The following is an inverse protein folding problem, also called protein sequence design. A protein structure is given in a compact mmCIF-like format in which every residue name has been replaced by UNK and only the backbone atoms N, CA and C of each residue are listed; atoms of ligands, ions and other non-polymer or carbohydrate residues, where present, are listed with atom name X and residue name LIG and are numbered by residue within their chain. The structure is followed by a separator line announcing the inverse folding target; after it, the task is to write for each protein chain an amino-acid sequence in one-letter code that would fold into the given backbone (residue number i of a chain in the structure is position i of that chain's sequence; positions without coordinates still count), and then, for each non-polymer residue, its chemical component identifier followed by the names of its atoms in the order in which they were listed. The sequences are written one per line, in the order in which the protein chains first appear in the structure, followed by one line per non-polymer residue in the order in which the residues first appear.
data_IF_028292415639
#
_entry.id   IF_028292415639
#
_cell.length_a   1.000
_cell.length_b   1.000
_cell.length_c   1.000
_cell.angle_alpha   90.00
_cell.angle_beta   90.00
_cell.angle_gamma   90.00
#
_symmetry.space_group_name_H-M   'P 1'
#
loop_
_entity.id
_entity.type
_entity.pdbx_description
1 polymer ?
#
# COMPACT_ATOMS: atom_id res chain seq x y z
N UNK A 1 21.37 30.50 48.73
CA UNK A 1 19.99 30.24 48.35
C UNK A 1 20.30 30.50 46.79
N UNK A 2 20.27 31.66 46.64
CA UNK A 2 19.64 32.36 45.49
C UNK A 2 20.65 32.04 43.69
N UNK A 3 21.97 31.01 43.90
CA UNK A 3 22.66 30.49 43.15
C UNK A 3 22.42 28.82 43.04
N UNK A 4 21.61 28.46 43.66
CA UNK A 4 20.98 27.01 43.48
C UNK A 4 19.56 27.04 42.67
N UNK A 5 19.04 28.51 42.82
CA UNK A 5 17.43 28.79 41.90
C UNK A 5 17.71 28.53 40.85
N UNK A 6 19.25 28.98 40.07
CA UNK A 6 19.69 29.52 39.05
C UNK A 6 20.16 28.18 38.27
N UNK A 7 20.38 27.29 38.87
CA UNK A 7 20.82 25.97 38.38
C UNK A 7 20.04 25.13 38.21
N UNK A 8 18.61 25.00 38.62
CA UNK A 8 17.31 24.07 38.53
C UNK A 8 16.68 24.50 37.33
N UNK A 9 16.47 26.35 37.49
CA UNK A 9 15.64 26.55 35.79
C UNK A 9 16.47 26.26 34.63
N UNK A 10 17.67 26.16 34.28
CA UNK A 10 18.70 25.80 33.38
C UNK A 10 18.55 24.48 32.54
N UNK A 11 18.33 23.54 33.73
CA UNK A 11 18.27 22.47 33.41
C UNK A 11 16.62 21.94 32.97
N UNK A 12 15.92 22.57 33.50
CA UNK A 12 14.33 22.58 33.21
C UNK A 12 14.18 22.88 31.68
N UNK A 13 14.66 23.74 31.22
CA UNK A 13 14.45 24.30 29.53
C UNK A 13 15.36 23.44 28.97
N UNK A 14 16.74 22.84 29.04
CA UNK A 14 17.09 22.13 28.50
C UNK A 14 16.21 20.77 28.24
N UNK A 15 15.57 19.84 28.98
CA UNK A 15 14.65 19.15 28.76
C UNK A 15 13.13 19.13 28.20
N UNK A 16 13.14 20.40 27.80
CA UNK A 16 12.02 20.62 26.96
C UNK A 16 12.45 20.78 25.10
N UNK A 17 13.57 20.64 25.23
CA UNK A 17 14.22 21.16 23.30
C UNK A 17 14.02 19.30 22.89
N UNK A 18 14.33 18.60 23.56
CA UNK A 18 14.51 17.19 23.33
C UNK A 18 13.43 16.44 22.37
N UNK A 19 12.20 16.77 23.04
CA UNK A 19 10.76 16.02 23.04
C UNK A 19 10.15 16.68 21.63
N UNK A 20 10.46 17.35 21.33
CA UNK A 20 10.72 18.20 19.81
C UNK A 20 11.21 18.24 18.68
N UNK A 21 12.29 17.33 18.61
CA UNK A 21 13.09 16.60 17.93
C UNK A 21 12.72 15.16 16.61
N UNK A 22 12.03 14.55 17.39
CA UNK A 22 11.30 13.24 16.93
C UNK A 22 10.32 13.16 16.32
N UNK A 23 9.71 13.98 16.65
CA UNK A 23 8.42 13.62 15.70
C UNK A 23 8.11 14.09 14.39
N UNK A 24 9.25 14.78 13.60
CA UNK A 24 8.91 15.46 12.38
C UNK A 24 9.75 14.18 11.32
N UNK A 25 10.64 12.97 12.14
CA UNK A 25 11.01 11.86 11.01
C UNK A 25 9.92 11.37 10.24
N UNK A 26 8.61 10.46 11.61
CA UNK A 26 7.70 9.68 11.29
C UNK A 26 6.68 9.73 9.98
N UNK A 27 6.45 11.09 10.21
CA UNK A 27 5.26 11.71 8.83
C UNK A 27 5.95 11.48 8.27
N UNK A 28 7.15 12.41 7.32
CA UNK A 28 7.84 12.75 6.85
C UNK A 28 8.10 10.95 5.68
N UNK A 29 8.51 10.10 6.53
CA UNK A 29 8.90 8.29 6.24
C UNK A 29 7.50 8.14 5.90
N UNK A 30 6.74 8.15 6.40
CA UNK A 30 4.94 7.78 6.65
C UNK A 30 4.51 7.69 4.93
N UNK A 31 4.34 8.89 4.69
CA UNK A 31 4.61 9.80 3.37
C UNK A 31 5.03 9.88 2.37
N UNK A 32 6.04 9.83 2.66
CA UNK A 32 7.71 8.83 0.96
C UNK A 32 7.19 7.32 0.64
N UNK A 33 6.83 6.76 1.70
CA UNK A 33 6.31 5.34 1.95
C UNK A 33 5.04 5.51 0.76
N UNK A 34 4.04 5.95 1.21
CA UNK A 34 2.72 6.28 0.69
C UNK A 34 3.02 6.86 -0.60
N UNK A 35 3.50 7.73 -1.21
CA UNK A 35 4.02 7.83 -2.64
C UNK A 35 4.57 6.59 -3.32
N UNK A 36 5.45 6.24 -2.53
CA UNK A 36 6.50 5.36 -3.04
C UNK A 36 4.95 4.07 -3.89
N UNK A 37 4.29 3.45 -2.54
CA UNK A 37 3.22 2.73 -3.22
C UNK A 37 2.41 3.26 -4.02
N UNK A 38 1.92 4.13 -3.74
CA UNK A 38 1.21 5.09 -5.26
C UNK A 38 1.95 4.53 -6.61
N UNK A 39 2.90 4.96 -6.26
CA UNK A 39 3.74 5.12 -7.87
C UNK A 39 4.12 3.71 -8.35
N UNK A 40 4.16 2.80 -7.93
CA UNK A 40 4.40 1.07 -7.92
C UNK A 40 3.12 0.94 -8.16
N UNK A 41 1.82 1.11 -8.10
CA UNK A 41 0.46 0.76 -8.46
C UNK A 41 0.46 1.30 -9.64
N UNK A 42 0.88 2.59 -10.25
CA UNK A 42 0.48 3.43 -11.40
C UNK A 42 1.15 2.37 -12.00
N UNK A 43 2.78 2.25 -12.38
CA UNK A 43 3.71 1.55 -12.96
C UNK A 43 3.44 0.70 -13.10
N UNK A 44 2.83 -0.70 -12.07
CA UNK A 44 3.30 -1.86 -12.48
C UNK A 44 1.94 -2.67 -12.13
N UNK A 45 1.13 -2.33 -11.33
CA UNK A 45 -0.16 -2.62 -11.06
C UNK A 45 -1.36 -3.02 -11.87
N UNK A 46 -1.52 -1.71 -11.96
CA UNK A 46 -2.65 -0.91 -12.84
C UNK A 46 -2.79 -1.47 -14.32
N UNK A 47 -1.15 -1.52 -15.03
CA UNK A 47 -1.31 -2.39 -16.28
C UNK A 47 -1.66 -3.50 -16.78
N UNK A 48 -1.12 -4.12 -15.30
CA UNK A 48 -1.55 -5.64 -14.92
C UNK A 48 -3.25 -5.74 -15.16
N UNK A 49 -3.88 -5.02 -14.06
CA UNK A 49 -5.11 -5.29 -14.19
C UNK A 49 -6.09 -5.03 -15.53
N UNK A 50 -5.48 -3.87 -16.38
CA UNK A 50 -5.88 -3.62 -17.70
C UNK A 50 -5.85 -4.68 -18.52
N UNK A 51 -4.23 -5.38 -18.74
CA UNK A 51 -4.24 -6.83 -19.33
C UNK A 51 -5.15 -7.79 -18.94
N UNK A 52 -4.95 -8.75 -17.71
CA UNK A 52 -5.68 -9.36 -17.16
C UNK A 52 -6.82 -9.74 -16.20
N UNK A 53 -7.47 -8.47 -15.60
CA UNK A 53 -8.42 -8.33 -15.01
C UNK A 53 -9.69 -7.71 -15.80
N UNK A 54 -9.39 -7.14 -17.06
CA UNK A 54 -10.34 -6.83 -18.30
C UNK A 54 -11.44 -7.94 -18.26
N UNK A 55 -12.59 -7.79 -18.94
CA UNK A 55 -13.37 -6.83 -19.32
C UNK A 55 -14.49 -6.92 -17.35
N UNK A 56 -14.29 -7.97 -16.86
CA UNK A 56 -14.93 -7.93 -15.43
C UNK A 56 -14.93 -7.17 -14.63
N UNK A 57 -13.65 -6.62 -14.49
CA UNK A 57 -13.48 -5.22 -13.31
C UNK A 57 -13.39 -4.04 -13.61
N UNK A 58 -13.31 -3.93 -15.20
CA UNK A 58 -13.44 -2.51 -15.25
C UNK A 58 -14.68 -1.84 -15.96
N UNK A 59 -15.41 -1.21 -14.95
CA UNK A 59 -16.62 -0.45 -15.43
C UNK A 59 -16.69 0.22 -16.87
N UNK A 60 -15.32 0.95 -17.40
CA UNK A 60 -15.30 1.39 -18.70
C UNK A 60 -15.29 0.05 -19.76
N UNK A 61 -15.14 -0.87 -19.73
CA UNK A 61 -15.45 -1.93 -20.75
C UNK A 61 -16.57 -2.90 -20.24
N UNK A 62 -17.43 -2.26 -19.76
CA UNK A 62 -18.63 -3.29 -19.51
C UNK A 62 -18.78 -4.24 -17.94
N UNK A 63 -17.31 -4.02 -17.49
CA UNK A 63 -17.40 -4.73 -16.50
C UNK A 63 -18.82 -4.67 -15.06
N UNK A 64 -18.58 -5.78 -14.79
CA UNK A 64 -20.03 -5.72 -12.98
C UNK A 64 -19.36 -6.39 -12.23
N UNK A 65 -17.98 -6.95 -12.16
CA UNK A 65 -17.84 -7.25 -10.83
C UNK A 65 -17.33 -6.06 -9.95
N UNK A 66 -16.66 -6.40 -8.51
CA UNK A 66 -16.25 -5.01 -7.87
C UNK A 66 -15.28 -4.42 -8.66
N UNK A 67 -15.40 -2.93 -8.72
CA UNK A 67 -14.23 -2.63 -9.75
C UNK A 67 -13.04 -2.22 -9.44
N UNK A 68 -11.86 -2.35 -10.22
CA UNK A 68 -10.61 -2.13 -10.02
C UNK A 68 -10.05 -1.08 -11.13
N UNK A 69 -10.54 0.31 -10.82
CA UNK A 69 -10.37 1.31 -11.92
C UNK A 69 -9.48 2.03 -11.16
N UNK A 70 -9.22 2.30 -10.02
CA UNK A 70 -8.59 3.31 -9.22
C UNK A 70 -7.61 2.51 -8.32
N UNK A 71 -6.87 3.11 -7.56
CA UNK A 71 -5.75 3.15 -6.69
C UNK A 71 -6.72 2.47 -5.07
N UNK A 72 -8.06 3.42 -4.77
CA UNK A 72 -8.06 2.95 -3.48
C UNK A 72 -9.19 1.39 -3.79
N UNK A 73 -9.68 1.76 -4.95
CA UNK A 73 -10.84 0.20 -4.81
C UNK A 73 -9.91 -1.51 -4.80
N UNK A 74 -8.52 -0.83 -5.33
CA UNK A 74 -7.94 -2.32 -5.75
C UNK A 74 -6.92 -2.37 -4.19
N UNK A 75 -6.65 -0.99 -3.62
CA UNK A 75 -5.99 -1.48 -2.41
C UNK A 75 -7.16 -2.33 -1.46
N UNK A 76 -8.05 -1.20 -1.60
CA UNK A 76 -9.07 -2.22 0.04
C UNK A 76 -9.57 -3.80 -0.48
N UNK A 77 -9.35 -4.07 -1.57
CA UNK A 77 -9.11 -5.91 -1.35
C UNK A 77 -7.58 -6.70 -2.25
N UNK A 78 -7.29 -5.80 -1.73
CA UNK A 78 -5.32 -6.08 -2.16
C UNK A 78 -5.42 -7.73 -1.76
N UNK A 79 -5.06 -7.79 -0.88
CA UNK A 79 -4.82 -9.14 -0.08
C UNK A 79 -6.29 -10.21 -0.91
N UNK A 80 -7.53 -10.21 -1.20
CA UNK A 80 -8.24 -11.36 -1.96
C UNK A 80 -7.25 -11.27 -3.48
N UNK A 81 -7.15 -10.44 -3.95
CA UNK A 81 -7.25 -10.29 -5.47
C UNK A 81 -5.93 -11.55 -5.23
N UNK A 82 -4.24 -10.92 -4.21
CA UNK A 82 -3.43 -12.14 -4.44
C UNK A 82 -4.35 -13.58 -4.14
N UNK A 83 -4.75 -13.47 -3.22
CA UNK A 83 -5.63 -15.15 -2.69
C UNK A 83 -5.88 -15.95 -4.23
N UNK A 84 -6.30 -15.08 -4.95
CA UNK A 84 -7.33 -15.40 -5.65
C UNK A 84 -6.56 -16.22 -7.13
N UNK A 85 -5.74 -15.20 -7.37
CA UNK A 85 -4.57 -15.12 -8.78
C UNK A 85 -3.64 -16.43 -8.58
N UNK A 86 -3.14 -16.65 -7.13
CA UNK A 86 -2.41 -17.57 -6.72
C UNK A 86 -3.47 -19.15 -7.08
N UNK A 87 -4.73 -19.73 -7.26
CA UNK A 87 -5.31 -20.37 -7.32
C UNK A 87 -5.38 -20.62 -8.59
N UNK A 88 -5.11 -22.11 -8.91
CA UNK A 88 -5.53 -22.92 -10.04
C UNK A 88 -6.48 -22.81 -10.75
N UNK A 89 -6.11 -23.35 -11.84
CA UNK A 89 -7.46 -23.24 -13.00
C UNK A 89 -8.82 -24.92 -12.37
N UNK A 90 -10.23 -24.15 -12.08
CA UNK A 90 -10.39 -25.36 -11.55
C UNK A 90 -11.22 -25.10 -9.87
N UNK A 91 -10.43 -24.68 -9.56
CA UNK A 91 -10.38 -24.31 -8.23
C UNK A 91 -11.21 -23.23 -8.24
N UNK A 92 -12.21 -23.02 -6.99
CA UNK A 92 -13.57 -22.40 -6.45
C UNK A 92 -12.96 -20.73 -6.13
N UNK A 93 -13.45 -20.09 -6.89
CA UNK A 93 -12.98 -18.65 -6.76
C UNK A 93 -11.43 -18.46 -7.40
N UNK A 94 -10.71 -19.10 -8.26
CA UNK A 94 -10.15 -18.68 -9.28
C UNK A 94 -10.15 -17.74 -10.35
N UNK A 95 -9.50 -16.37 -9.99
CA UNK A 95 -9.71 -15.77 -11.27
C UNK A 95 -7.89 -15.11 -12.09
N UNK A 96 -8.21 -15.07 -13.12
CA UNK A 96 -8.85 -14.50 -13.96
C UNK A 96 -10.48 -15.93 -14.70
N UNK A 97 -11.61 -15.95 -14.19
CA UNK A 97 -12.48 -16.39 -14.22
C UNK A 97 -12.11 -16.86 -16.16
N UNK A 98 -12.18 -18.25 -15.82
CA UNK A 98 -12.19 -19.40 -17.50
C UNK A 98 -10.69 -18.43 -18.24
N UNK A 99 -10.15 -18.04 -17.94
CA UNK A 99 -8.90 -17.11 -18.45
C UNK A 99 -7.72 -18.02 -17.63
N UNK A 100 -6.19 -17.66 -18.67
CA UNK A 100 -5.16 -18.61 -18.09
C UNK A 100 -4.90 -17.94 -16.68
N UNK A 101 -4.71 -18.98 -16.74
CA UNK A 101 -3.45 -18.43 -14.78
C UNK A 101 -2.54 -16.90 -14.94
N UNK A 102 -2.40 -16.08 -14.06
CA UNK A 102 -1.10 -15.28 -14.98
C UNK A 102 0.17 -15.99 -14.35
N UNK A 103 1.22 -15.22 -14.73
CA UNK A 103 2.32 -15.93 -14.30
C UNK A 103 3.12 -15.56 -13.39
N UNK A 104 4.38 -16.14 -12.84
CA UNK A 104 4.69 -16.29 -11.30
C UNK A 104 5.06 -14.58 -11.20
N UNK A 105 5.51 -14.43 -12.24
CA UNK A 105 6.42 -12.65 -12.53
C UNK A 105 5.38 -12.17 -12.28
N UNK A 106 4.31 -11.69 -13.06
CA UNK A 106 2.98 -11.20 -12.91
C UNK A 106 2.74 -11.59 -11.37
N UNK A 107 1.96 -12.47 -10.63
CA UNK A 107 1.77 -12.69 -9.30
C UNK A 107 2.83 -11.95 -8.42
N UNK A 108 4.41 -12.53 -8.83
CA UNK A 108 4.84 -11.46 -8.07
C UNK A 108 5.22 -9.65 -7.80
N UNK A 109 4.46 -9.46 -8.86
CA UNK A 109 4.15 -7.52 -8.56
C UNK A 109 3.05 -7.54 -8.01
N UNK A 110 1.56 -8.13 -7.76
CA UNK A 110 0.98 -7.80 -6.59
C UNK A 110 0.95 -8.14 -5.03
N UNK A 111 1.81 -9.49 -4.99
CA UNK A 111 2.38 -9.99 -3.90
C UNK A 111 3.50 -8.84 -3.18
N UNK A 112 4.66 -8.32 -4.45
CA UNK A 112 5.58 -7.18 -3.49
C UNK A 112 4.72 -5.51 -3.38
N UNK A 113 3.55 -5.49 -4.08
CA UNK A 113 3.10 -4.06 -4.12
C UNK A 113 2.17 -4.32 -2.57
N UNK A 114 1.17 -5.79 -2.07
CA UNK A 114 0.84 -5.74 -0.81
C UNK A 114 1.85 -5.61 0.03
N UNK A 115 2.84 -6.76 0.19
CA UNK A 115 3.79 -6.58 1.10
C UNK A 115 4.54 -5.14 1.37
N UNK A 116 4.50 -4.11 0.25
CA UNK A 116 4.99 -2.71 0.92
C UNK A 116 4.15 -1.58 1.13
N UNK A 117 2.83 -2.07 1.41
CA UNK A 117 1.49 -1.68 1.81
C UNK A 117 1.68 -0.42 3.23
N UNK A 118 1.31 0.51 3.39
CA UNK A 118 1.15 1.37 4.50
C UNK A 118 0.46 1.16 5.24
N UNK A 119 0.08 0.41 6.54
CA UNK A 119 -0.78 0.61 6.92
C UNK A 119 -1.22 1.48 8.17
#
# INVERSE_FOLDING_TARGET
MKKFILLTSLCLSFALIIFSCSRKSAAALASKKQAAHVAMYESSVKPLIAAKCSPCHLPAEGGKKKPFDNYDSVKAVSADIVRRIELNPGEKGFMPFKKSKLSAEEIAVFKKWVAEEVK
#
